data_IF_329403575638
#
_entry.id   IF_329403575638
#
_cell.length_a   1.000
_cell.length_b   1.000
_cell.length_c   1.000
_cell.angle_alpha   90.00
_cell.angle_beta   90.00
_cell.angle_gamma   90.00
#
_symmetry.space_group_name_H-M   'P 1'
#
loop_
_entity.id
_entity.type
_entity.pdbx_description
1 polymer ?
#
# COMPACT_ATOMS: atom_id res chain seq x y z
N UNK A 1 21.49 5.50 1.37
CA UNK A 1 19.79 4.93 1.26
C UNK A 1 19.76 4.49 2.68
N UNK A 2 18.68 4.48 3.43
CA UNK A 2 18.41 3.65 4.80
C UNK A 2 17.42 2.97 4.72
N UNK A 3 17.28 2.23 5.36
CA UNK A 3 16.28 0.45 5.41
C UNK A 3 14.58 0.69 4.85
N UNK A 4 14.00 2.27 5.84
CA UNK A 4 13.27 2.83 5.19
C UNK A 4 12.77 3.38 3.80
N UNK A 5 14.02 3.90 3.24
CA UNK A 5 13.97 4.41 1.99
C UNK A 5 14.36 2.92 0.87
N UNK A 6 14.83 2.28 1.00
CA UNK A 6 14.41 1.48 0.34
C UNK A 6 13.26 0.41 -0.10
N UNK A 7 12.31 -0.24 1.60
CA UNK A 7 10.80 -0.04 1.60
C UNK A 7 10.37 1.05 0.68
N UNK A 8 10.00 1.87 0.96
CA UNK A 8 9.33 3.08 0.07
C UNK A 8 9.34 3.10 -1.28
N UNK A 9 11.22 3.02 -1.68
CA UNK A 9 11.00 2.31 -3.17
C UNK A 9 10.65 1.20 -3.65
N UNK A 10 10.60 0.04 -3.41
CA UNK A 10 10.28 -1.34 -3.60
C UNK A 10 8.75 -1.41 -3.46
N UNK A 11 8.08 -0.26 -2.53
CA UNK A 11 6.55 -0.02 -2.57
C UNK A 11 6.37 0.97 -3.71
N UNK A 12 7.14 1.77 -4.07
CA UNK A 12 6.81 2.41 -5.31
C UNK A 12 6.95 1.82 -6.90
N UNK A 13 7.64 0.72 -6.57
CA UNK A 13 8.06 -0.18 -8.01
C UNK A 13 7.05 -0.86 -8.25
N UNK A 14 6.41 -1.39 -6.92
CA UNK A 14 5.09 -2.53 -7.44
C UNK A 14 4.10 -1.63 -7.63
N UNK A 15 3.55 -0.41 -6.59
CA UNK A 15 2.75 0.35 -7.11
C UNK A 15 2.36 0.31 -8.61
N UNK A 16 3.71 1.06 -9.24
CA UNK A 16 3.59 1.06 -10.51
C UNK A 16 3.66 -0.43 -11.50
N UNK A 17 3.74 -1.05 -11.01
CA UNK A 17 3.77 -2.55 -11.48
C UNK A 17 2.60 -3.18 -11.81
N UNK A 18 1.68 -2.79 -10.43
CA UNK A 18 0.15 -2.96 -10.38
C UNK A 18 -0.43 -2.56 -10.56
N UNK A 19 0.14 -1.09 -11.18
CA UNK A 19 -1.06 -0.03 -11.31
C UNK A 19 -2.12 0.65 -10.95
N UNK A 20 -1.45 0.59 -9.33
CA UNK A 20 -2.11 1.65 -8.16
C UNK A 20 -1.38 2.49 -8.08
N UNK A 21 -2.33 3.53 -8.25
CA UNK A 21 -1.87 4.65 -7.52
C UNK A 21 -1.67 5.48 -6.53
N UNK A 22 -1.15 5.90 -6.45
CA UNK A 22 -1.35 6.73 -4.25
C UNK A 22 -1.42 8.16 -4.22
N UNK A 23 -1.98 8.94 -3.14
CA UNK A 23 -1.78 10.26 -3.21
C UNK A 23 -0.73 10.71 -3.01
N UNK A 24 -0.15 11.66 -3.77
CA UNK A 24 0.94 12.00 -3.73
C UNK A 24 1.19 12.95 -2.37
N UNK A 25 0.15 14.20 -2.26
CA UNK A 25 0.23 15.31 -1.38
C UNK A 25 0.03 14.40 -0.05
N UNK A 26 -0.32 13.48 0.18
CA UNK A 26 -0.23 12.80 1.70
C UNK A 26 0.94 11.74 1.46
N UNK A 27 1.64 11.58 0.34
CA UNK A 27 2.22 10.55 0.10
C UNK A 27 2.45 9.15 0.76
N UNK A 28 4.03 8.88 1.48
CA UNK A 28 4.16 7.31 1.43
C UNK A 28 4.85 7.18 2.77
N UNK A 29 4.90 6.89 4.52
CA UNK A 29 5.31 6.90 5.29
C UNK A 29 5.79 5.53 5.81
N UNK A 30 7.27 5.12 6.72
CA UNK A 30 7.33 4.33 6.73
C UNK A 30 7.81 3.70 8.00
N UNK A 31 7.28 3.16 8.99
CA UNK A 31 7.06 3.65 10.62
C UNK A 31 8.50 2.10 11.05
N UNK A 32 8.34 2.79 12.05
CA UNK A 32 9.82 1.71 12.84
C UNK A 32 9.25 0.22 12.66
N UNK A 33 10.46 -1.03 12.61
CA UNK A 33 9.95 -2.00 12.49
C UNK A 33 9.20 -2.52 13.98
N UNK A 34 8.66 -3.38 13.64
CA UNK A 34 7.81 -4.13 15.14
C UNK A 34 7.60 -5.83 15.07
N UNK A 35 7.61 -6.21 15.68
CA UNK A 35 7.49 -7.56 16.10
C UNK A 35 5.42 -7.46 16.48
N UNK A 36 5.37 -7.97 14.94
CA UNK A 36 3.28 -8.80 15.14
C UNK A 36 3.10 -9.79 14.64
N UNK A 37 1.85 -10.40 15.27
CA UNK A 37 0.78 -11.08 14.70
C UNK A 37 0.28 -10.88 13.42
N UNK A 38 1.20 -11.79 12.22
CA UNK A 38 0.34 -11.71 10.79
C UNK A 38 -0.99 -12.63 10.73
N UNK A 39 -1.27 -12.23 9.80
CA UNK A 39 -2.80 -12.35 9.31
C UNK A 39 -2.84 -14.12 9.48
N UNK A 40 -1.73 -14.93 8.79
CA UNK A 40 -1.41 -16.24 8.69
C UNK A 40 -0.78 -16.97 10.44
N UNK A 41 -1.16 -16.11 11.06
CA UNK A 41 -1.01 -16.24 12.88
C UNK A 41 0.32 -16.67 13.15
N UNK A 42 1.40 -16.32 12.18
CA UNK A 42 2.98 -16.18 12.53
C UNK A 42 3.16 -14.82 12.94
N UNK A 43 4.37 -15.27 13.82
CA UNK A 43 4.37 -13.84 14.59
C UNK A 43 5.95 -13.22 13.76
N UNK A 44 6.28 -12.29 13.35
CA UNK A 44 7.42 -11.70 12.89
C UNK A 44 7.79 -10.13 12.87
N UNK A 45 8.78 -10.08 12.89
CA UNK A 45 9.26 -8.76 12.78
C UNK A 45 8.93 -8.15 11.61
N UNK A 46 8.47 -6.81 11.43
CA UNK A 46 7.75 -6.09 10.20
C UNK A 46 8.34 -4.55 10.17
N UNK A 47 8.39 -4.28 8.81
CA UNK A 47 7.91 -3.01 8.68
C UNK A 47 6.58 -2.92 8.01
N UNK A 48 5.76 -1.48 9.05
CA UNK A 48 4.84 -1.32 8.10
C UNK A 48 4.67 0.17 7.33
N UNK A 49 4.45 0.64 5.97
CA UNK A 49 4.06 2.16 5.41
C UNK A 49 2.73 2.09 5.37
N UNK A 50 2.34 3.01 5.50
CA UNK A 50 1.30 3.88 5.08
C UNK A 50 1.30 4.43 4.30
N UNK A 51 0.00 4.75 3.54
CA UNK A 51 -0.06 5.07 2.30
C UNK A 51 -1.57 5.08 1.85
N UNK A 52 -2.35 6.03 0.88
CA UNK A 52 -3.72 6.40 0.59
C UNK A 52 -3.43 6.32 -0.71
N UNK A 53 -4.46 5.48 -1.56
CA UNK A 53 -4.75 5.48 -3.26
C UNK A 53 -5.25 6.73 -3.40
N UNK A 54 -4.95 7.31 -4.63
CA UNK A 54 -5.58 8.55 -5.32
C UNK A 54 -7.70 8.07 -5.24
N UNK A 55 -8.03 9.68 -4.93
CA UNK A 55 -9.59 10.02 -5.38
C UNK A 55 -9.91 9.18 -7.03
N UNK A 56 -10.93 8.44 -7.03
CA UNK A 56 -10.69 8.50 -8.62
C UNK A 56 -12.50 8.98 -8.98
N UNK A 57 -12.60 9.83 -9.81
CA UNK A 57 -13.90 11.07 -10.25
C UNK A 57 -13.87 9.93 -11.83
N UNK A 58 -15.31 9.79 -11.96
CA UNK A 58 -15.64 9.01 -13.16
C UNK A 58 -16.80 10.25 -13.37
N UNK A 59 -16.43 10.66 -14.92
CA UNK A 59 -17.48 11.62 -15.72
C UNK A 59 -18.31 10.61 -16.83
N UNK A 60 -19.42 11.41 -17.04
CA UNK A 60 -19.96 11.14 -17.84
C UNK A 60 -19.17 11.51 -19.31
N UNK A 61 -20.37 11.32 -20.21
CA UNK A 61 -19.62 11.42 -22.24
C UNK A 61 -19.95 13.34 -21.94
N UNK A 62 -20.76 13.85 -20.92
CA UNK A 62 -20.82 15.61 -21.57
C UNK A 62 -19.49 15.82 -20.24
N UNK A 63 -18.95 14.80 -19.90
CA UNK A 63 -17.93 15.36 -18.82
C UNK A 63 -18.44 16.02 -17.37
N UNK A 64 -19.65 15.43 -16.77
CA UNK A 64 -20.39 16.14 -15.47
C UNK A 64 -19.71 14.40 -14.56
N UNK A 65 -19.24 14.83 -13.72
CA UNK A 65 -19.53 13.94 -12.27
C UNK A 65 -20.62 13.10 -12.12
N UNK A 66 -20.57 11.41 -12.44
CA UNK A 66 -21.19 10.65 -12.09
C UNK A 66 -20.82 9.78 -10.89
N UNK A 67 -19.90 9.74 -10.28
CA UNK A 67 -19.64 8.81 -9.49
C UNK A 67 -17.97 9.61 -8.77
N UNK A 68 -18.06 9.17 -7.05
CA UNK A 68 -16.47 9.62 -6.53
C UNK A 68 -16.60 8.34 -5.91
N UNK A 69 -15.34 8.09 -5.94
CA UNK A 69 -14.40 7.08 -4.87
C UNK A 69 -13.65 7.79 -4.36
N UNK A 70 -13.66 7.89 -3.56
CA UNK A 70 -12.33 7.95 -2.27
C UNK A 70 -11.59 6.86 -2.53
N UNK A 71 -10.12 7.80 -2.33
CA UNK A 71 -9.10 6.92 -1.75
C UNK A 71 -9.33 6.33 -0.18
N UNK A 72 -8.33 4.95 -0.77
CA UNK A 72 -8.53 4.26 0.45
C UNK A 72 -7.36 4.17 1.23
N UNK A 73 -7.11 4.07 2.79
CA UNK A 73 -5.80 3.99 3.58
C UNK A 73 -5.46 2.52 3.54
N UNK A 74 -4.22 2.61 3.57
CA UNK A 74 -3.15 0.92 3.11
C UNK A 74 -2.11 1.18 3.33
N UNK A 75 -2.05 -0.16 4.30
CA UNK A 75 -0.94 -1.14 5.39
C UNK A 75 -0.39 -1.53 4.29
N UNK A 76 0.77 -1.88 4.14
CA UNK A 76 1.99 -2.79 3.46
C UNK A 76 2.56 -3.29 4.12
N UNK A 77 2.55 -4.73 4.29
CA UNK A 77 3.62 -5.23 5.49
C UNK A 77 4.98 -5.77 4.84
N UNK A 78 5.93 -5.23 5.44
CA UNK A 78 7.14 -5.87 5.01
C UNK A 78 7.97 -6.68 5.81
N UNK A 79 8.66 -7.60 5.34
CA UNK A 79 9.59 -8.95 6.25
C UNK A 79 10.49 -7.72 6.49
N UNK A 80 10.99 -8.01 7.83
CA UNK A 80 11.92 -7.03 8.22
C UNK A 80 13.33 -7.46 8.06
N UNK A 81 13.75 -8.65 7.55
CA UNK A 81 14.87 -9.43 6.91
C UNK A 81 15.24 -9.05 5.78
N UNK A 82 14.32 -9.41 4.95
CA UNK A 82 14.05 -9.50 3.62
C UNK A 82 14.02 -8.41 3.02
N UNK A 83 13.12 -7.06 3.19
CA UNK A 83 12.40 -6.29 2.78
C UNK A 83 11.65 -6.63 1.47
N UNK A 84 10.85 -7.79 1.66
CA UNK A 84 9.98 -8.10 0.87
C UNK A 84 8.33 -8.21 1.32
N UNK A 85 7.69 -7.56 0.19
CA UNK A 85 6.38 -6.85 0.61
C UNK A 85 5.65 -8.27 1.00
N UNK A 86 5.14 -8.78 2.25
CA UNK A 86 3.83 -9.50 2.57
C UNK A 86 2.60 -9.19 1.78
N UNK A 87 2.62 -8.67 2.25
CA UNK A 87 0.68 -8.07 1.68
C UNK A 87 0.47 -6.51 2.03
N UNK A 88 -0.48 -6.16 1.26
CA UNK A 88 -1.60 -4.57 1.60
C UNK A 88 -2.83 -5.11 2.19
N UNK A 89 -2.49 -4.60 3.49
CA UNK A 89 -4.31 -4.53 3.98
C UNK A 89 -4.61 -3.16 3.73
N UNK A 90 -6.15 -3.25 3.23
CA UNK A 90 -7.08 -2.22 3.26
C UNK A 90 -8.44 -2.51 3.73
N UNK A 91 -9.31 -1.43 3.77
CA UNK A 91 -10.85 -1.60 4.51
C UNK A 91 -10.91 -2.74 3.99
N UNK A 92 -11.05 -3.07 2.64
CA UNK A 92 -12.14 -3.74 1.86
C UNK A 92 -11.28 -5.64 2.01
N UNK A 93 -10.25 -5.92 2.23
CA UNK A 93 -9.42 -6.72 2.39
C UNK A 93 -7.86 -6.50 2.60
N UNK A 94 -7.14 -7.77 1.65
CA UNK A 94 -5.91 -7.22 1.47
C UNK A 94 -5.55 -7.91 -0.06
N UNK A 95 -4.04 -7.54 -0.32
CA UNK A 95 -3.54 -7.65 -1.70
C UNK A 95 -2.97 -8.34 -1.47
N UNK A 96 -2.41 -9.40 -2.28
CA UNK A 96 -1.21 -10.32 -1.67
C UNK A 96 0.29 -9.60 -2.84
N UNK A 97 1.29 -10.26 -2.58
CA UNK A 97 2.13 -9.56 -3.08
C UNK A 97 2.30 -9.65 -4.31
N UNK A 98 1.69 -10.09 -5.16
CA UNK A 98 1.63 -10.49 -6.58
C UNK A 98 0.33 -9.65 -7.17
N UNK A 99 -0.10 -8.95 -6.34
CA UNK A 99 -1.31 -7.64 -7.03
C UNK A 99 -3.00 -8.56 -6.46
N UNK A 100 -2.66 -9.73 -6.65
CA UNK A 100 -3.81 -10.48 -6.23
C UNK A 100 -4.93 -9.96 -5.08
N UNK A 101 -5.95 -10.28 -4.78
CA UNK A 101 -7.20 -10.27 -4.27
C UNK A 101 -7.93 -11.08 -2.70
#
# INVERSE_FOLDING_TARGET
MTTKEQIIEKLKNWLEKTKISYDKDIGINCWNKEFKKLRDGNDKEIYIVDFQTEDKIEYDENGEIISLFEGMSCFAYFDAETLELLYIMKKAGYIEADGSY
#
